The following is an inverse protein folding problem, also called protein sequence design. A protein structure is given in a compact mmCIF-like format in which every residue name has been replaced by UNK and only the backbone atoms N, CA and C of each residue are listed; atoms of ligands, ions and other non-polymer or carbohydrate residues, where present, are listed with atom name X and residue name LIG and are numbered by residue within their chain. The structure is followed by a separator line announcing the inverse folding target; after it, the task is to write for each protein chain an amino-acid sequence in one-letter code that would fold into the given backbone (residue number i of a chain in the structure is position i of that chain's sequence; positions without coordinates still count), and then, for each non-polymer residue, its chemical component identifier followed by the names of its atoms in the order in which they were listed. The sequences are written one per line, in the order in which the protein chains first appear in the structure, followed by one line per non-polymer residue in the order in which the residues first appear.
data_IF_919371809860
#
_entry.id   IF_919371809860
#
_cell.length_a   1.000
_cell.length_b   1.000
_cell.length_c   1.000
_cell.angle_alpha   90.00
_cell.angle_beta   90.00
_cell.angle_gamma   90.00
#
_symmetry.space_group_name_H-M   'P 1'
#
loop_
_entity.id
_entity.type
_entity.pdbx_description
1 polymer ?
#
# COMPACT_ATOMS: atom_id res chain seq x y z
N UNK A 1 9.39 13.41 7.35
CA UNK A 1 9.08 12.46 6.45
C UNK A 1 9.62 11.40 7.00
N UNK A 2 8.53 10.31 7.61
CA UNK A 2 8.83 8.86 7.94
C UNK A 2 9.11 8.28 7.17
N UNK A 3 10.34 7.05 7.16
CA UNK A 3 10.63 6.10 6.21
C UNK A 3 9.32 5.25 6.09
N UNK A 4 9.31 4.78 4.74
CA UNK A 4 8.62 3.75 4.29
C UNK A 4 8.77 2.75 3.52
N UNK A 5 9.00 1.58 4.37
CA UNK A 5 8.69 0.09 3.42
C UNK A 5 7.90 -0.08 2.75
N UNK A 6 7.99 -0.51 1.39
CA UNK A 6 7.23 -0.72 0.33
C UNK A 6 7.10 -2.38 -0.19
N UNK A 7 6.44 -3.40 0.34
CA UNK A 7 6.37 -4.91 -0.03
C UNK A 7 5.20 -5.30 -1.07
N UNK A 8 5.97 -5.86 -2.24
CA UNK A 8 4.74 -6.31 -3.00
C UNK A 8 4.11 -7.82 -2.38
N UNK A 9 2.86 -7.63 -2.99
CA UNK A 9 1.78 -8.20 -2.40
C UNK A 9 0.44 -8.98 -3.12
N UNK A 10 0.36 -9.81 -2.94
CA UNK A 10 -0.81 -10.62 -4.13
C UNK A 10 -1.71 -11.73 -3.05
N UNK A 11 -3.04 -11.52 -3.68
CA UNK A 11 -4.05 -12.09 -3.14
C UNK A 11 -4.90 -13.23 -3.98
N UNK A 12 -5.78 -13.96 -3.76
CA UNK A 12 -6.65 -14.49 -4.60
C UNK A 12 -8.06 -14.49 -4.00
N UNK A 13 -8.64 -13.50 -5.30
CA UNK A 13 -10.01 -13.07 -4.85
C UNK A 13 -11.12 -13.85 -6.16
N UNK A 14 -11.89 -14.51 -5.63
CA UNK A 14 -13.13 -14.91 -6.77
C UNK A 14 -12.38 -15.75 -8.09
N UNK A 15 -10.91 -16.62 -7.62
CA UNK A 15 -10.22 -17.34 -8.38
C UNK A 15 -9.14 -16.54 -9.25
N UNK A 16 -9.51 -14.75 -9.22
CA UNK A 16 -8.21 -14.01 -10.04
C UNK A 16 -6.99 -13.68 -9.15
N UNK A 17 -5.97 -13.65 -9.50
CA UNK A 17 -4.59 -13.43 -8.75
C UNK A 17 -4.85 -11.48 -8.73
N UNK A 18 -4.95 -10.93 -7.79
CA UNK A 18 -4.82 -9.44 -7.66
C UNK A 18 -3.12 -9.10 -6.99
N UNK A 19 -2.64 -8.34 -7.81
CA UNK A 19 -1.22 -8.02 -7.31
C UNK A 19 -1.25 -6.37 -6.59
N UNK A 20 -0.35 -6.20 -5.66
CA UNK A 20 -0.52 -4.97 -5.34
C UNK A 20 0.97 -4.75 -4.42
N UNK A 21 1.03 -3.52 -3.67
CA UNK A 21 1.69 -3.45 -3.02
C UNK A 21 1.05 -2.94 -1.18
N UNK A 22 2.08 -3.46 -0.40
CA UNK A 22 2.14 -2.87 0.83
C UNK A 22 2.81 -1.41 1.13
N UNK A 23 2.64 -0.55 1.57
CA UNK A 23 3.29 0.64 2.39
C UNK A 23 3.16 0.30 3.71
N UNK A 24 4.46 0.33 4.35
CA UNK A 24 4.26 0.25 6.21
C UNK A 24 5.24 1.04 6.55
N UNK A 25 5.12 1.76 7.30
CA UNK A 25 5.64 2.41 8.63
C UNK A 25 6.57 2.10 8.95
N UNK A 26 7.80 2.48 8.45
CA UNK A 26 8.97 2.01 9.26
C UNK A 26 9.63 2.04 10.64
N UNK A 27 8.10 1.63 11.49
CA UNK A 27 7.97 1.30 12.96
C UNK A 27 7.63 0.22 13.26
N UNK A 28 7.10 -0.05 15.12
CA UNK A 28 6.85 -0.80 15.24
C UNK A 28 5.20 -0.86 15.30
N UNK A 29 4.24 -1.75 14.16
CA UNK A 29 2.88 -1.25 14.75
C UNK A 29 2.37 -2.31 15.64
N UNK A 30 0.97 -1.79 15.91
CA UNK A 30 -0.29 -2.08 15.05
C UNK A 30 -0.67 -0.83 14.26
N UNK A 31 -0.98 -0.92 13.46
CA UNK A 31 -1.41 0.65 12.60
C UNK A 31 -2.71 0.19 11.84
N UNK A 32 -3.34 1.36 12.01
CA UNK A 32 -4.61 1.99 11.30
C UNK A 32 -4.65 1.68 10.07
N UNK A 33 -4.88 0.56 9.36
CA UNK A 33 -4.99 0.16 7.31
C UNK A 33 -5.89 0.78 6.78
N UNK A 34 -5.55 1.15 5.76
CA UNK A 34 -5.97 1.91 4.60
C UNK A 34 -5.75 0.87 3.27
N UNK A 35 -6.81 0.81 2.64
CA UNK A 35 -7.28 -0.44 1.32
C UNK A 35 -7.45 0.89 0.18
N UNK A 36 -6.61 1.55 -0.25
CA UNK A 36 -7.04 2.60 -1.48
C UNK A 36 -7.11 1.72 -2.96
N UNK A 37 -8.23 2.19 -3.90
CA UNK A 37 -8.82 1.23 -4.72
C UNK A 37 -7.90 2.39 -5.66
N UNK A 38 -7.35 1.56 -6.93
CA UNK A 38 -6.77 2.41 -7.83
C UNK A 38 -7.98 2.95 -9.46
N UNK A 39 -7.81 3.94 -9.97
CA UNK A 39 -8.30 3.63 -11.23
C UNK A 39 -8.21 2.54 -12.77
N UNK A 40 -7.43 3.57 -13.82
CA UNK A 40 -7.07 2.89 -14.87
C UNK A 40 -5.88 1.49 -14.28
N UNK A 41 -5.59 0.16 -14.48
CA UNK A 41 -5.36 -0.70 -14.06
C UNK A 41 -3.41 -0.21 -14.34
N UNK A 42 -2.56 -0.57 -13.89
CA UNK A 42 -0.99 -0.60 -14.49
C UNK A 42 0.03 0.89 -14.18
N UNK A 43 -0.38 1.64 -13.53
CA UNK A 43 0.48 2.72 -13.09
C UNK A 43 1.21 2.14 -12.19
N UNK A 44 3.11 2.02 -12.42
CA UNK A 44 4.27 2.12 -11.41
C UNK A 44 4.09 2.78 -10.76
N UNK A 45 3.60 3.69 -10.44
CA UNK A 45 3.45 5.07 -9.55
C UNK A 45 2.15 4.60 -8.42
N UNK A 46 1.85 3.57 -8.79
CA UNK A 46 0.71 2.97 -7.11
C UNK A 46 1.04 3.40 -5.84
N UNK A 47 2.19 2.97 -5.72
CA UNK A 47 2.97 3.54 -4.26
C UNK A 47 3.54 5.15 -4.46
N UNK A 48 3.32 5.92 -4.75
CA UNK A 48 3.53 6.84 -5.07
C UNK A 48 2.10 8.41 -4.95
N UNK A 49 2.41 9.73 -4.33
CA UNK A 49 1.33 10.40 -3.84
C UNK A 49 0.41 10.06 -2.77
N UNK A 50 -0.79 10.19 -2.68
CA UNK A 50 -1.49 10.09 -1.72
C UNK A 50 -1.41 8.58 -0.75
N UNK A 51 -0.78 7.45 -1.36
CA UNK A 51 -1.07 6.04 -0.95
C UNK A 51 0.29 5.95 -0.34
N UNK A 52 1.78 7.32 -0.24
CA UNK A 52 3.11 7.38 0.35
C UNK A 52 2.96 8.13 1.48
N UNK A 53 1.85 9.58 1.23
CA UNK A 53 1.64 10.41 2.17
C UNK A 53 0.87 9.65 3.65
N UNK A 54 -0.24 9.09 3.06
CA UNK A 54 -0.79 8.28 4.38
C UNK A 54 0.26 6.95 4.83
N UNK A 55 0.76 6.52 4.60
CA UNK A 55 1.74 6.05 5.14
C UNK A 55 2.80 6.56 5.94
N UNK A 56 3.65 7.94 5.31
CA UNK A 56 4.62 8.27 6.05
C UNK A 56 3.84 8.72 7.14
N UNK A 57 2.07 9.40 7.29
CA UNK A 57 1.37 9.58 7.86
C UNK A 57 1.23 8.83 9.52
N UNK A 58 1.61 7.26 9.42
CA UNK A 58 1.44 6.06 9.98
C UNK A 58 0.10 5.45 9.62
N UNK A 59 -0.23 5.17 8.78
CA UNK A 59 -0.93 3.81 7.83
C UNK A 59 -0.29 3.13 7.17
N UNK A 60 -1.07 1.77 7.50
CA UNK A 60 -0.64 0.51 6.35
C UNK A 60 -1.47 0.90 5.13
N UNK A 61 -0.69 1.14 4.31
CA UNK A 61 -1.57 0.89 2.83
C UNK A 61 -1.71 0.15 1.99
N UNK A 62 -2.79 -0.55 1.53
CA UNK A 62 -2.39 -1.81 0.70
C UNK A 62 -3.03 -0.67 -0.63
#
# INVERSE_FOLDING_TARGET
MGDVRVEPTQFLSEGEIVRGHFLIPDRQGPFPGVCKFHGLPGSSKQAEGIARELAESGFMVL
#
